data_IF_438533611553
#
_entry.id   IF_438533611553
#
_cell.length_a   1.000
_cell.length_b   1.000
_cell.length_c   1.000
_cell.angle_alpha   90.00
_cell.angle_beta   90.00
_cell.angle_gamma   90.00
#
_symmetry.space_group_name_H-M   'P 1'
#
loop_
_entity.id
_entity.type
_entity.pdbx_description
1 polymer ?
#
# COMPACT_ATOMS: atom_id res chain seq x y z
N UNK A 1 -56.39 32.07 -14.11
CA UNK A 1 -56.66 31.95 -15.05
C UNK A 1 -56.12 30.60 -16.25
N UNK A 2 -56.58 29.67 -16.27
CA UNK A 2 -56.18 29.01 -17.90
C UNK A 2 -55.56 27.53 -16.82
N UNK A 3 -55.87 26.56 -16.45
CA UNK A 3 -55.40 25.42 -16.83
C UNK A 3 -55.62 24.92 -18.22
N UNK A 4 -53.88 24.23 -18.80
CA UNK A 4 -54.47 22.99 -19.79
C UNK A 4 -53.17 22.50 -19.80
N UNK A 5 -53.69 20.64 -18.85
CA UNK A 5 -53.51 19.82 -19.18
C UNK A 5 -52.02 19.56 -19.95
N UNK A 6 -50.97 19.13 -19.81
CA UNK A 6 -50.58 17.70 -20.16
C UNK A 6 -50.28 16.19 -18.89
N UNK A 7 -51.77 16.05 -19.57
CA UNK A 7 -52.12 14.51 -18.94
C UNK A 7 -51.45 13.56 -19.72
N UNK A 8 -50.96 12.27 -19.46
CA UNK A 8 -50.64 10.99 -19.28
C UNK A 8 -49.47 10.72 -20.30
N UNK A 9 -48.66 10.25 -19.83
CA UNK A 9 -48.15 8.85 -20.42
C UNK A 9 -46.55 9.58 -21.55
N UNK A 10 -45.45 8.92 -20.80
CA UNK A 10 -44.17 7.54 -21.35
C UNK A 10 -43.46 8.53 -20.22
N UNK A 11 -42.72 7.42 -19.28
CA UNK A 11 -41.31 7.72 -18.67
C UNK A 11 -40.59 7.77 -19.71
N UNK A 12 -39.79 8.96 -20.40
CA UNK A 12 -38.66 8.92 -20.79
C UNK A 12 -37.29 9.81 -19.36
N UNK A 13 -37.65 9.18 -18.37
CA UNK A 13 -36.29 8.79 -17.50
C UNK A 13 -35.29 7.62 -18.21
N UNK A 14 -34.01 7.62 -18.39
CA UNK A 14 -33.32 7.62 -18.72
C UNK A 14 -32.93 6.50 -20.12
N UNK A 15 -32.63 6.40 -20.62
CA UNK A 15 -31.74 6.41 -21.94
C UNK A 15 -30.69 6.50 -21.50
N UNK A 16 -29.79 6.42 -20.49
CA UNK A 16 -28.35 7.10 -20.12
C UNK A 16 -27.38 5.62 -20.77
N UNK A 17 -27.35 5.67 -21.92
CA UNK A 17 -25.83 4.93 -22.46
C UNK A 17 -25.05 5.59 -22.14
N UNK A 18 -24.82 5.07 -20.89
CA UNK A 18 -23.83 5.68 -20.22
C UNK A 18 -22.61 4.61 -19.89
N UNK A 19 -21.86 4.13 -21.08
CA UNK A 19 -20.80 3.14 -20.42
C UNK A 19 -20.68 2.84 -18.90
N UNK A 20 -20.10 1.41 -19.18
CA UNK A 20 -20.37 0.60 -17.87
C UNK A 20 -19.41 1.28 -16.86
N UNK A 21 -20.13 2.06 -15.74
CA UNK A 21 -19.24 2.16 -14.61
C UNK A 21 -19.46 0.86 -13.56
N UNK A 22 -18.39 -0.17 -13.97
CA UNK A 22 -18.08 -1.15 -12.99
C UNK A 22 -18.42 -0.14 -11.60
N UNK A 23 -19.27 -0.53 -10.95
CA UNK A 23 -19.84 -0.26 -9.41
C UNK A 23 -18.60 -0.64 -8.83
N UNK A 24 -17.38 -0.50 -8.48
CA UNK A 24 -16.42 0.12 -7.27
C UNK A 24 -17.05 -0.03 -6.23
N UNK A 25 -17.18 -1.04 -5.51
CA UNK A 25 -18.45 -1.67 -4.43
C UNK A 25 -17.71 -0.27 -3.21
N UNK A 26 -19.18 -0.05 -2.29
CA UNK A 26 -19.06 0.79 -1.86
C UNK A 26 -18.08 0.06 -0.25
N UNK A 27 -16.88 0.13 -0.20
CA UNK A 27 -16.13 0.09 0.85
C UNK A 27 -16.22 1.31 1.18
N UNK A 28 -17.08 1.60 2.61
CA UNK A 28 -17.09 3.12 3.57
C UNK A 28 -15.76 3.25 3.70
N UNK A 29 -15.25 4.03 3.47
CA UNK A 29 -13.77 4.98 3.32
C UNK A 29 -13.03 4.54 4.68
N UNK A 30 -13.49 4.64 5.99
CA UNK A 30 -13.89 3.67 7.56
C UNK A 30 -12.96 2.49 7.26
N UNK A 31 -13.49 0.96 6.11
CA UNK A 31 -13.17 0.21 6.02
C UNK A 31 -12.17 -0.47 5.65
N UNK A 32 -11.73 0.48 4.09
CA UNK A 32 -10.73 0.13 3.57
C UNK A 32 -9.33 0.41 4.07
N UNK A 33 -9.01 1.64 5.35
CA UNK A 33 -7.83 1.20 5.95
C UNK A 33 -7.47 -0.17 6.59
N UNK A 34 -8.47 -0.92 7.64
CA UNK A 34 -8.44 -1.92 8.14
C UNK A 34 -8.08 -3.10 7.21
N UNK A 35 -8.59 -2.68 5.93
CA UNK A 35 -8.23 -4.02 5.01
C UNK A 35 -6.89 -4.17 3.97
N UNK A 36 -6.49 -2.80 4.55
CA UNK A 36 -4.87 -2.31 4.01
C UNK A 36 -3.72 -2.38 5.10
N UNK A 37 -4.42 -2.35 6.08
CA UNK A 37 -3.48 -2.64 7.50
C UNK A 37 -3.62 -4.14 7.74
N UNK A 38 -4.42 -4.94 7.49
CA UNK A 38 -4.81 -6.10 7.90
C UNK A 38 -3.66 -7.34 6.76
N UNK A 39 -3.53 -6.50 5.90
CA UNK A 39 -2.78 -7.18 4.26
C UNK A 39 -1.10 -7.28 4.49
N UNK A 40 -0.37 -6.48 5.30
CA UNK A 40 1.10 -6.44 5.72
C UNK A 40 1.50 -7.91 5.82
N UNK A 41 2.98 -8.09 5.68
CA UNK A 41 3.60 -9.17 5.86
C UNK A 41 3.84 -9.41 7.60
N UNK A 42 4.93 -10.78 7.66
CA UNK A 42 5.18 -10.25 9.08
C UNK A 42 6.36 -9.16 9.38
N UNK A 43 6.05 -8.77 11.16
CA UNK A 43 7.34 -7.25 10.97
C UNK A 43 6.79 -6.08 10.63
N UNK A 44 5.70 -5.46 9.38
CA UNK A 44 5.33 -4.70 8.69
C UNK A 44 4.01 -4.30 9.51
N UNK A 45 3.96 -3.05 8.54
CA UNK A 45 2.70 -1.98 9.61
C UNK A 45 2.73 -1.31 8.27
N UNK A 46 1.52 -1.25 8.11
CA UNK A 46 0.97 -0.13 6.82
C UNK A 46 1.12 1.23 7.30
N UNK A 47 1.47 1.99 6.10
CA UNK A 47 1.93 3.39 6.75
C UNK A 47 1.34 4.39 5.81
N UNK A 48 0.51 5.60 6.09
CA UNK A 48 -0.34 5.99 5.70
C UNK A 48 0.71 7.34 4.85
N UNK A 49 1.00 7.39 3.86
CA UNK A 49 1.60 8.74 2.75
C UNK A 49 3.27 9.21 3.64
N UNK A 50 3.69 7.71 3.86
CA UNK A 50 5.16 7.66 3.94
C UNK A 50 6.37 7.94 2.95
N UNK A 51 7.59 8.50 3.38
CA UNK A 51 8.37 8.49 1.87
C UNK A 51 8.82 7.21 1.87
N UNK A 52 9.11 6.43 0.91
CA UNK A 52 10.04 5.32 0.42
C UNK A 52 11.67 5.18 0.97
N UNK A 53 12.21 6.08 1.17
CA UNK A 53 13.09 6.02 1.48
C UNK A 53 13.85 6.71 3.44
N UNK A 54 13.01 6.94 3.91
CA UNK A 54 12.40 7.15 5.10
C UNK A 54 11.69 6.53 6.16
N UNK A 55 10.85 5.45 5.07
CA UNK A 55 9.35 5.15 5.77
C UNK A 55 9.99 3.42 6.45
N UNK A 56 11.30 3.59 6.30
CA UNK A 56 11.75 2.00 6.95
C UNK A 56 13.34 2.23 6.80
N UNK A 57 14.29 1.11 7.62
CA UNK A 57 15.19 1.27 7.37
C UNK A 57 15.92 -0.44 6.79
N UNK A 58 17.04 -0.64 6.12
CA UNK A 58 17.64 -1.73 5.67
C UNK A 58 18.52 -2.22 6.49
N UNK A 59 19.24 -3.93 6.26
CA UNK A 59 20.22 -4.29 6.79
C UNK A 59 21.21 -3.49 6.40
N UNK A 60 21.34 -2.88 5.54
CA UNK A 60 22.51 -2.26 5.09
C UNK A 60 22.61 -0.83 5.07
N UNK A 61 21.80 -0.19 5.33
CA UNK A 61 21.79 1.21 5.95
C UNK A 61 20.36 1.08 7.59
N UNK A 62 21.05 1.11 8.47
CA UNK A 62 19.92 1.00 10.03
C UNK A 62 19.82 2.01 10.31
N UNK A 63 20.18 3.34 9.66
CA UNK A 63 19.77 4.52 10.02
C UNK A 63 19.14 5.46 9.00
N UNK A 64 17.75 6.03 9.29
CA UNK A 64 16.91 7.00 8.39
C UNK A 64 18.28 7.62 7.79
N UNK A 65 18.20 7.76 5.99
CA UNK A 65 18.85 9.02 5.63
C UNK A 65 18.58 10.31 6.27
N UNK A 66 19.63 11.05 6.24
CA UNK A 66 19.56 12.61 6.63
C UNK A 66 18.17 13.59 6.03
N UNK A 67 18.52 13.42 4.37
CA UNK A 67 17.12 13.87 3.43
C UNK A 67 16.10 12.69 2.90
N UNK A 68 15.16 12.92 3.29
CA UNK A 68 13.77 11.96 2.67
C UNK A 68 13.27 12.24 0.89
N UNK A 69 13.18 11.35 0.15
CA UNK A 69 12.36 11.55 -0.62
C UNK A 69 11.03 12.54 -0.43
N UNK A 70 10.67 12.81 -1.01
CA UNK A 70 9.49 13.80 -0.78
C UNK A 70 7.94 12.44 -1.08
N UNK A 71 7.55 11.85 -1.55
CA UNK A 71 7.00 11.04 -1.96
C UNK A 71 6.19 10.17 -0.08
N UNK A 72 5.04 9.78 -1.29
CA UNK A 72 4.19 9.92 -0.57
C UNK A 72 3.47 8.83 -0.59
N UNK A 73 3.37 7.77 -0.25
CA UNK A 73 3.20 6.25 -0.40
C UNK A 73 2.59 5.33 0.77
N UNK A 74 1.38 4.52 0.33
CA UNK A 74 0.49 4.08 0.66
C UNK A 74 0.64 2.97 0.99
N UNK A 75 1.76 1.68 2.02
CA UNK A 75 2.27 0.72 1.99
C UNK A 75 2.31 0.42 3.12
N UNK A 76 3.33 -1.12 3.21
CA UNK A 76 3.31 -2.15 4.14
C UNK A 76 4.93 -1.52 4.59
N UNK A 77 5.88 -1.13 5.33
CA UNK A 77 6.84 -0.82 5.65
C UNK A 77 7.28 -1.61 6.76
N UNK A 78 8.69 -1.70 7.33
CA UNK A 78 8.98 -2.59 8.45
C UNK A 78 8.90 -2.13 9.66
N UNK A 79 8.27 -2.63 10.66
CA UNK A 79 8.10 -2.15 12.04
C UNK A 79 9.27 -1.58 12.37
N UNK A 80 8.93 -0.70 13.51
CA UNK A 80 9.99 -0.31 14.41
C UNK A 80 10.97 -1.30 14.96
N UNK A 81 12.46 -1.11 14.90
CA UNK A 81 13.20 -1.96 15.28
C UNK A 81 13.44 -3.70 14.36
N UNK A 82 12.97 -3.31 13.53
CA UNK A 82 12.58 -4.54 12.17
C UNK A 82 13.44 -3.75 10.89
N UNK A 83 14.55 -4.41 9.91
CA UNK A 83 15.06 -3.95 9.18
C UNK A 83 14.78 -4.76 7.54
N UNK A 84 14.33 -4.10 6.56
CA UNK A 84 14.38 -5.23 5.62
C UNK A 84 15.85 -5.69 4.98
N UNK A 85 15.60 -6.58 4.65
CA UNK A 85 16.55 -7.23 3.96
C UNK A 85 16.81 -7.52 2.40
N UNK A 86 18.06 -8.13 1.83
CA UNK A 86 18.28 -8.36 0.65
C UNK A 86 17.49 -9.04 0.15
N UNK A 87 15.70 -9.83 0.66
CA UNK A 87 15.06 -11.04 -0.06
C UNK A 87 13.44 -10.44 0.26
N UNK A 88 13.60 -8.80 1.15
CA UNK A 88 12.40 -8.45 0.70
C UNK A 88 11.62 -8.05 2.07
N UNK A 89 13.03 -9.38 3.07
CA UNK A 89 12.03 -9.68 4.57
C UNK A 89 12.30 -8.94 5.77
N UNK A 90 11.29 -8.06 6.42
CA UNK A 90 11.77 -7.18 7.96
C UNK A 90 12.15 -8.10 8.87
N UNK A 91 13.12 -8.13 9.31
CA UNK A 91 14.19 -9.12 9.76
C UNK A 91 14.59 -8.14 11.26
N UNK A 92 14.91 -9.33 12.42
CA UNK A 92 15.73 -8.52 13.29
C UNK A 92 17.36 -8.05 12.97
N UNK A 93 17.36 -7.16 13.88
CA UNK A 93 19.10 -6.75 13.73
C UNK A 93 20.18 -7.81 13.65
N UNK A 94 19.51 -8.87 14.42
CA UNK A 94 20.57 -9.91 14.19
C UNK A 94 20.82 -11.18 13.39
N UNK A 95 19.55 -11.22 12.49
CA UNK A 95 19.15 -11.56 11.56
C UNK A 95 19.77 -10.85 10.39
N UNK A 96 19.54 -9.83 9.82
CA UNK A 96 20.73 -9.12 9.57
C UNK A 96 22.38 -9.42 9.00
N UNK A 97 23.09 -9.79 10.44
CA UNK A 97 24.14 -10.47 10.08
C UNK A 97 23.87 -11.80 9.88
N UNK A 98 23.02 -12.50 10.22
CA UNK A 98 23.20 -14.05 9.39
C UNK A 98 23.01 -14.00 8.12
N UNK A 99 21.94 -13.02 7.52
CA UNK A 99 21.58 -13.21 6.00
C UNK A 99 22.92 -12.83 5.28
N UNK A 100 23.74 -11.33 5.73
CA UNK A 100 24.69 -11.12 5.04
C UNK A 100 25.83 -12.19 5.20
N UNK A 101 26.10 -13.16 5.87
CA UNK A 101 26.93 -14.03 5.62
C UNK A 101 26.17 -15.18 5.00
N UNK A 102 25.14 -15.60 5.34
CA UNK A 102 24.50 -16.19 4.07
C UNK A 102 24.47 -15.92 2.53
N UNK A 103 24.28 -14.61 2.53
CA UNK A 103 24.52 -14.48 0.76
C UNK A 103 25.97 -14.03 0.64
N UNK A 104 27.04 -14.18 1.40
CA UNK A 104 28.61 -13.64 1.17
C UNK A 104 28.65 -15.57 0.94
N UNK A 105 28.60 -16.16 2.20
CA UNK A 105 28.42 -17.69 1.19
C UNK A 105 28.07 -18.24 0.66
N UNK A 106 27.36 -18.00 -0.02
CA UNK A 106 26.17 -18.38 -1.23
C UNK A 106 27.18 -17.70 -2.73
N UNK A 107 27.63 -16.70 -2.19
CA UNK A 107 28.36 -16.10 -3.41
C UNK A 107 29.93 -16.91 -3.39
N UNK A 108 30.41 -17.36 -2.38
CA UNK A 108 31.72 -17.92 -3.06
C UNK A 108 31.39 -19.55 -3.10
N UNK A 109 30.12 -20.50 -2.91
CA UNK A 109 29.71 -21.41 -3.59
C UNK A 109 29.83 -21.45 -4.76
N UNK A 110 29.34 -20.48 -6.05
CA UNK A 110 28.93 -19.82 -7.08
C UNK A 110 30.22 -19.50 -8.06
N UNK A 111 31.73 -19.72 -7.06
CA UNK A 111 33.08 -19.07 -8.09
C UNK A 111 34.01 -20.32 -7.69
#
# INVERSE_FOLDING_TARGET
>A
MNVLLVLLGLPLFAAAAVIGYNERSPINESRAWEILSSNCGESEVFKDCASLSCGEVTCEQQQPPTECTPDCVYQCFCATGFYRNSEGRCVTLNMCARANRASRNRARIVK
#
